data_IF_590262720810
#
_entry.id   IF_590262720810
#
_cell.length_a   1.000
_cell.length_b   1.000
_cell.length_c   1.000
_cell.angle_alpha   90.00
_cell.angle_beta   90.00
_cell.angle_gamma   90.00
#
_symmetry.space_group_name_H-M   'P 1'
#
loop_
_entity.id
_entity.type
_entity.pdbx_description
1 polymer ?
#
# COMPACT_ATOMS: atom_id res chain seq x y z
N UNK A 1 7.32 -0.14 29.78
CA UNK A 1 6.29 0.16 29.21
C UNK A 1 5.84 1.23 28.58
N UNK A 2 5.76 1.89 27.15
CA UNK A 2 5.57 3.35 27.00
C UNK A 2 3.97 2.81 25.76
N UNK A 3 2.94 3.30 26.24
CA UNK A 3 2.01 3.60 25.52
C UNK A 3 2.22 5.00 24.07
N UNK A 4 2.16 4.33 23.24
CA UNK A 4 2.20 5.24 21.60
C UNK A 4 0.29 5.91 21.67
N UNK A 5 0.57 6.91 22.15
CA UNK A 5 -1.18 7.54 21.43
C UNK A 5 -0.69 8.16 19.66
N UNK A 6 -2.02 8.33 18.93
CA UNK A 6 -1.96 8.75 17.58
C UNK A 6 -1.49 8.56 16.43
N UNK A 7 -1.67 7.71 16.08
CA UNK A 7 -1.89 7.60 14.18
C UNK A 7 -3.28 9.07 14.20
N UNK A 8 -2.31 9.54 14.03
CA UNK A 8 -2.86 11.18 12.69
C UNK A 8 -2.47 11.28 11.44
N UNK A 9 -3.88 11.01 10.71
CA UNK A 9 -3.85 11.24 9.25
C UNK A 9 -2.33 12.02 9.04
N UNK A 10 -2.12 10.84 8.03
CA UNK A 10 -0.84 10.87 6.85
C UNK A 10 -1.59 11.30 5.33
N UNK A 11 -2.28 13.22 5.53
CA UNK A 11 -2.14 13.85 4.31
C UNK A 11 -1.22 13.92 3.70
N UNK A 12 -0.34 13.38 2.89
CA UNK A 12 0.45 13.87 2.06
C UNK A 12 1.43 15.53 2.48
N UNK A 13 1.99 15.53 3.56
CA UNK A 13 3.16 16.10 3.53
C UNK A 13 4.35 16.07 3.95
N UNK A 14 5.26 16.25 3.15
CA UNK A 14 6.63 15.90 3.18
C UNK A 14 7.41 15.45 4.33
N UNK A 15 8.59 14.74 4.08
CA UNK A 15 9.21 14.38 5.38
C UNK A 15 10.65 15.32 4.77
N UNK A 16 11.05 16.39 4.75
CA UNK A 16 11.80 16.87 4.98
C UNK A 16 13.51 16.99 5.22
N UNK A 17 13.58 15.81 4.81
CA UNK A 17 15.45 15.61 5.28
C UNK A 17 16.18 16.86 4.88
N UNK A 18 16.79 17.12 5.37
CA UNK A 18 17.60 18.51 5.17
C UNK A 18 19.33 17.46 5.10
N UNK A 19 19.50 17.42 4.17
CA UNK A 19 21.04 16.90 3.83
C UNK A 19 21.78 18.55 3.25
N UNK A 20 22.76 18.71 3.89
CA UNK A 20 23.04 20.27 3.56
C UNK A 20 24.35 20.09 2.62
N UNK A 21 24.46 19.95 1.55
CA UNK A 21 25.03 20.10 0.80
C UNK A 21 24.67 20.75 -0.58
N UNK A 22 25.39 21.62 -1.51
CA UNK A 22 24.89 22.10 -2.74
C UNK A 22 23.62 23.13 -3.11
N UNK A 23 23.94 24.03 -3.80
CA UNK A 23 22.79 25.48 -3.93
C UNK A 23 22.16 24.64 -5.39
N UNK A 24 21.19 24.53 -4.88
CA UNK A 24 20.13 24.51 -6.44
C UNK A 24 18.89 23.82 -5.93
N UNK A 25 18.14 24.93 -5.00
CA UNK A 25 16.56 23.97 -4.67
C UNK A 25 16.03 22.79 -6.13
N UNK A 26 16.43 21.59 -5.78
CA UNK A 26 15.64 20.81 -6.53
C UNK A 26 13.88 20.45 -5.60
N UNK A 27 12.81 21.27 -6.22
CA UNK A 27 11.42 21.02 -5.91
C UNK A 27 11.56 19.58 -6.46
N UNK A 28 11.36 18.41 -5.24
CA UNK A 28 10.66 17.17 -5.86
C UNK A 28 9.00 17.30 -6.86
N UNK A 29 8.54 18.32 -6.90
CA UNK A 29 7.29 18.72 -7.53
C UNK A 29 8.07 18.73 -9.18
N UNK A 30 9.27 19.12 -9.84
CA UNK A 30 9.70 19.04 -11.17
C UNK A 30 10.16 17.77 -11.33
N UNK A 31 10.49 16.72 -10.64
CA UNK A 31 10.42 15.40 -11.24
C UNK A 31 9.60 14.62 -11.19
N UNK A 32 8.41 15.09 -11.28
CA UNK A 32 7.08 14.56 -11.12
C UNK A 32 5.82 15.19 -13.01
N UNK A 33 7.35 15.86 -13.46
CA UNK A 33 6.96 16.27 -14.99
C UNK A 33 7.95 16.13 -15.79
N UNK A 34 7.58 14.72 -16.54
CA UNK A 34 8.67 14.13 -16.78
C UNK A 34 8.52 14.83 -18.72
N UNK A 35 7.71 16.01 -18.62
CA UNK A 35 7.60 16.37 -19.68
C UNK A 35 8.70 17.93 -19.97
N UNK A 36 9.10 18.20 -18.97
CA UNK A 36 9.84 19.62 -18.70
C UNK A 36 11.50 19.37 -18.98
N UNK A 37 11.95 17.95 -19.05
CA UNK A 37 13.01 17.65 -19.17
C UNK A 37 12.82 16.64 -20.25
N UNK A 38 11.93 16.08 -20.67
CA UNK A 38 11.94 14.96 -21.83
C UNK A 38 12.36 15.42 -23.20
N UNK A 39 12.86 16.38 -23.41
CA UNK A 39 13.03 16.79 -24.93
C UNK A 39 14.81 17.36 -24.94
N UNK A 40 15.64 17.29 -23.90
CA UNK A 40 16.85 18.11 -24.25
C UNK A 40 17.31 16.88 -24.50
N UNK A 41 17.90 16.30 -25.69
CA UNK A 41 18.80 15.44 -26.09
C UNK A 41 20.39 14.81 -24.74
N UNK A 42 19.95 15.34 -23.85
CA UNK A 42 21.25 14.91 -22.74
C UNK A 42 20.89 13.38 -22.64
N UNK A 43 21.44 12.48 -22.94
CA UNK A 43 21.82 11.01 -22.35
C UNK A 43 22.79 11.01 -21.39
N UNK A 44 22.04 11.01 -20.18
CA UNK A 44 22.14 11.52 -18.47
C UNK A 44 22.73 9.66 -18.56
N UNK A 45 23.92 9.47 -19.34
CA UNK A 45 24.58 7.95 -19.38
C UNK A 45 25.99 8.06 -18.12
N UNK A 46 24.83 8.34 -16.75
CA UNK A 46 26.04 7.73 -15.60
C UNK A 46 25.88 6.49 -15.18
N UNK A 47 27.33 5.99 -16.03
CA UNK A 47 27.98 4.89 -15.86
C UNK A 47 27.66 4.13 -15.05
N UNK A 48 27.31 4.55 -13.81
CA UNK A 48 26.77 3.67 -12.86
C UNK A 48 25.16 3.42 -12.72
N UNK A 49 24.10 4.02 -12.90
CA UNK A 49 22.75 3.86 -12.84
C UNK A 49 22.74 2.39 -13.83
N UNK A 50 21.91 1.09 -13.49
CA UNK A 50 21.09 0.00 -13.36
C UNK A 50 21.90 -1.06 -14.05
N UNK A 51 23.48 -0.99 -12.98
CA UNK A 51 24.58 -1.58 -12.99
C UNK A 51 24.29 -3.55 -12.69
N UNK A 52 22.80 -3.57 -12.10
CA UNK A 52 22.87 -5.40 -11.45
C UNK A 52 21.44 -5.09 -11.57
N UNK A 53 20.73 -4.26 -12.58
CA UNK A 53 19.44 -4.40 -13.21
C UNK A 53 19.55 -5.75 -14.13
N UNK A 54 19.01 -6.91 -13.81
CA UNK A 54 18.95 -7.83 -14.41
C UNK A 54 17.38 -7.16 -15.47
N UNK A 55 16.55 -7.09 -15.46
CA UNK A 55 15.45 -6.46 -16.11
C UNK A 55 14.44 -5.90 -15.55
N UNK A 56 13.96 -4.81 -16.71
CA UNK A 56 12.73 -4.07 -15.80
C UNK A 56 11.50 -4.55 -16.75
N UNK A 57 10.69 -4.59 -15.91
CA UNK A 57 9.65 -5.51 -16.61
C UNK A 57 8.50 -4.34 -16.05
N UNK A 58 7.16 -4.02 -17.06
CA UNK A 58 5.96 -3.53 -17.09
C UNK A 58 5.29 -4.18 -16.49
N UNK A 59 4.77 -3.33 -15.18
CA UNK A 59 3.23 -4.17 -14.79
C UNK A 59 1.78 -3.46 -14.92
N UNK A 60 1.08 -4.37 -15.05
CA UNK A 60 -0.60 -3.87 -14.96
C UNK A 60 -0.68 -2.89 -14.11
N UNK A 61 -0.99 -1.81 -14.58
CA UNK A 61 -1.58 -0.72 -13.64
C UNK A 61 -3.15 -1.24 -12.80
N UNK A 62 -2.96 -0.66 -11.27
CA UNK A 62 -4.14 -0.79 -10.40
C UNK A 62 -5.51 -0.96 -11.15
N UNK A 63 -5.88 -0.19 -11.61
CA UNK A 63 -7.06 0.04 -12.42
C UNK A 63 -7.60 -0.98 -13.29
N UNK A 64 -6.69 -1.30 -13.75
CA UNK A 64 -6.64 -2.70 -14.83
C UNK A 64 -7.27 -3.94 -14.25
N UNK A 65 -6.47 -4.43 -12.86
CA UNK A 65 -6.85 -4.90 -11.85
C UNK A 65 -8.60 -4.95 -11.60
N UNK A 66 -8.56 -3.86 -10.85
CA UNK A 66 -9.90 -3.68 -10.70
C UNK A 66 -11.09 -3.34 -11.36
N UNK A 67 -10.74 -3.48 -13.08
CA UNK A 67 -12.07 -3.32 -13.94
C UNK A 67 -12.25 -4.74 -14.22
N UNK A 68 -10.80 -5.56 -14.48
CA UNK A 68 -10.80 -6.86 -14.80
C UNK A 68 -11.75 -7.68 -13.17
N UNK A 69 -11.31 -7.28 -12.09
CA UNK A 69 -12.25 -8.08 -10.73
C UNK A 69 -12.61 -7.35 -10.15
N UNK A 70 -13.91 -6.39 -10.22
CA UNK A 70 -14.57 -5.73 -9.54
C UNK A 70 -15.00 -6.64 -7.96
N UNK A 71 -15.14 -5.44 -6.94
CA UNK A 71 -15.57 -6.38 -5.96
C UNK A 71 -16.89 -6.10 -5.56
N UNK A 72 -17.56 -7.32 -5.50
CA UNK A 72 -18.50 -7.32 -4.97
C UNK A 72 -18.99 -6.72 -3.87
N UNK A 73 -20.43 -6.44 -3.62
CA UNK A 73 -20.77 -5.80 -2.64
C UNK A 73 -21.18 -6.55 -1.53
N UNK A 74 -20.86 -7.72 -1.32
CA UNK A 74 -20.55 -8.73 -0.19
C UNK A 74 -19.38 -8.58 0.54
N UNK A 75 -18.36 -8.56 -0.74
CA UNK A 75 -16.82 -8.32 -0.44
C UNK A 75 -16.64 -6.85 0.23
N UNK A 76 -17.24 -5.93 -0.65
CA UNK A 76 -17.08 -4.32 -0.11
C UNK A 76 -18.15 -4.08 1.31
N UNK A 77 -18.84 -4.51 1.76
CA UNK A 77 -19.48 -4.24 2.85
C UNK A 77 -18.55 -5.18 4.13
N UNK A 78 -18.11 -6.84 3.58
CA UNK A 78 -18.09 -7.29 4.35
C UNK A 78 -16.09 -6.42 5.16
N UNK A 79 -15.37 -5.92 4.39
CA UNK A 79 -14.02 -5.10 4.58
C UNK A 79 -14.85 -3.77 5.56
N UNK A 80 -15.79 -3.07 4.79
CA UNK A 80 -16.20 -1.81 5.72
C UNK A 80 -16.93 -2.06 7.10
N UNK A 81 -17.65 -3.46 7.54
CA UNK A 81 -17.82 -4.00 8.74
C UNK A 81 -16.48 -3.74 9.41
N UNK A 82 -15.85 -4.70 9.34
CA UNK A 82 -14.67 -5.38 9.40
C UNK A 82 -14.12 -3.92 10.31
N UNK A 83 -13.41 -3.20 9.13
CA UNK A 83 -12.75 -1.71 9.53
C UNK A 83 -13.53 -1.32 10.66
N UNK A 84 -14.94 -1.27 10.58
CA UNK A 84 -15.14 -0.36 11.50
C UNK A 84 -15.59 -1.51 12.85
N UNK A 85 -15.30 -2.46 13.05
CA UNK A 85 -15.24 -3.47 14.10
C UNK A 85 -14.05 -3.63 15.04
N UNK A 86 -12.87 -3.38 14.27
CA UNK A 86 -11.40 -3.29 14.17
C UNK A 86 -11.52 -2.03 15.27
N UNK A 87 -12.02 -1.08 14.79
CA UNK A 87 -11.42 0.41 15.28
C UNK A 87 -12.25 0.43 16.36
N UNK A 88 -13.13 0.18 16.89
CA UNK A 88 -13.72 -0.13 18.17
C UNK A 88 -13.42 -0.76 19.22
N UNK A 89 -12.71 -1.79 18.91
CA UNK A 89 -12.15 -2.97 19.71
C UNK A 89 -10.90 -2.00 19.67
N UNK A 90 -9.96 -1.58 19.02
CA UNK A 90 -9.10 -0.76 19.05
C UNK A 90 -9.05 0.82 19.96
N UNK A 91 -9.87 0.91 20.44
CA UNK A 91 -10.44 2.20 20.78
C UNK A 91 -10.80 1.81 22.27
N UNK A 92 -11.40 0.39 22.28
CA UNK A 92 -11.81 0.16 23.82
C UNK A 92 -13.34 0.13 24.09
N UNK A 93 -14.02 0.49 22.41
CA UNK A 93 -15.41 0.91 22.76
C UNK A 93 -15.85 -0.54 22.26
N UNK A 94 -15.18 -1.79 22.21
CA UNK A 94 -15.87 -2.81 22.36
C UNK A 94 -15.07 -4.19 23.26
N UNK A 95 -15.34 -5.04 23.70
CA UNK A 95 -14.20 -5.46 24.42
C UNK A 95 -14.36 -7.60 23.86
N UNK A 96 -14.30 -7.09 22.56
CA UNK A 96 -13.82 -8.57 21.94
C UNK A 96 -12.35 -8.48 21.44
N UNK A 97 -11.68 -9.96 21.61
CA UNK A 97 -10.94 -9.99 20.91
C UNK A 97 -10.72 -10.07 19.72
N UNK A 98 -9.41 -8.91 19.29
CA UNK A 98 -9.25 -9.07 17.53
C UNK A 98 -8.37 -10.35 16.80
N UNK A 99 -8.70 -11.15 17.03
CA UNK A 99 -7.94 -11.97 15.79
C UNK A 99 -7.42 -12.33 14.49
N UNK A 100 -6.27 -12.37 14.44
CA UNK A 100 -5.96 -12.51 12.90
C UNK A 100 -5.40 -14.23 13.12
N UNK A 101 -5.91 -14.85 11.98
CA UNK A 101 -5.35 -16.20 11.84
C UNK A 101 -5.66 -16.57 10.79
N UNK A 102 -5.14 -17.73 10.43
CA UNK A 102 -4.59 -18.09 8.62
C UNK A 102 -3.19 -18.62 8.33
N UNK A 103 -3.23 -19.33 7.35
CA UNK A 103 -1.95 -20.03 7.07
C UNK A 103 -0.81 -18.66 6.65
N UNK A 104 0.17 -19.35 6.93
CA UNK A 104 1.52 -18.53 7.01
C UNK A 104 1.31 -18.01 5.05
N UNK A 105 1.12 -18.50 4.48
CA UNK A 105 1.04 -17.61 2.83
C UNK A 105 0.15 -18.93 2.46
N UNK A 106 -0.10 -18.48 1.04
CA UNK A 106 -1.48 -18.62 -0.03
C UNK A 106 -0.72 -19.13 -1.20
N UNK A 107 -0.15 -20.50 -1.28
CA UNK A 107 -0.54 -20.87 -2.83
C UNK A 107 -1.30 -21.39 -3.33
N UNK A 108 -1.77 -21.90 -2.47
CA UNK A 108 -3.07 -22.74 -3.27
C UNK A 108 -4.32 -22.13 -3.09
N UNK A 109 -5.42 -21.43 -3.78
CA UNK A 109 -6.16 -20.93 -4.07
C UNK A 109 -7.56 -21.31 -3.48
N UNK A 110 -7.24 -22.91 -3.93
CA UNK A 110 -8.50 -24.26 -3.90
C UNK A 110 -8.48 -23.78 -1.88
N UNK A 111 -7.49 -24.78 -1.65
CA UNK A 111 -7.44 -24.36 -0.27
C UNK A 111 -7.68 -23.52 0.68
N UNK A 112 -7.19 -22.28 0.40
CA UNK A 112 -7.53 -20.95 1.33
C UNK A 112 -9.16 -20.89 1.13
N UNK A 113 -9.89 -21.14 -0.05
CA UNK A 113 -11.32 -21.06 0.55
C UNK A 113 -11.77 -22.01 1.07
N UNK A 114 -11.73 -23.16 0.99
CA UNK A 114 -12.01 -23.92 1.92
C UNK A 114 -11.57 -24.09 3.46
N UNK A 115 -10.48 -23.27 3.84
CA UNK A 115 -10.34 -23.03 5.16
C UNK A 115 -10.88 -21.47 5.77
N UNK A 116 -11.22 -20.66 4.53
CA UNK A 116 -11.79 -20.03 4.97
C UNK A 116 -14.04 -20.26 5.37
N UNK A 117 -14.11 -21.17 4.64
CA UNK A 117 -15.45 -21.49 4.74
C UNK A 117 -16.04 -21.50 5.91
N UNK A 118 -15.65 -22.35 7.13
CA UNK A 118 -15.88 -22.27 8.27
C UNK A 118 -16.03 -20.63 9.31
N UNK A 119 -15.68 -19.57 8.56
CA UNK A 119 -15.13 -18.42 9.19
C UNK A 119 -16.11 -17.43 8.41
N UNK A 120 -17.07 -17.95 7.44
CA UNK A 120 -18.18 -16.97 6.63
C UNK A 120 -18.69 -16.56 7.18
N UNK A 121 -19.45 -17.08 8.47
CA UNK A 121 -20.39 -16.75 9.02
C UNK A 121 -20.30 -16.49 10.74
N UNK A 122 -18.92 -16.65 11.31
CA UNK A 122 -18.35 -16.25 12.60
C UNK A 122 -18.15 -14.79 12.32
N UNK A 123 -18.00 -13.81 11.70
CA UNK A 123 -17.47 -12.81 11.64
C UNK A 123 -18.64 -11.63 11.90
N UNK A 124 -19.36 -11.77 13.20
CA UNK A 124 -20.43 -10.62 13.49
C UNK A 124 -19.03 -10.03 14.87
#
# INVERSE_FOLDING_TARGET
>A
MRFFPEFQDYSVQSVKARLHYLIEEIDWRDCIHWDKYGNTGINMNYQNDDLRIKEINELLPPVALLEKFPATENAANTVAHARKAIHKILKGNDDRLLVVIGPCSIHDPAAAKEYAGPFAGATR
#
